data_IF_382972165693
#
_entry.id   IF_382972165693
#
_cell.length_a   1.000
_cell.length_b   1.000
_cell.length_c   1.000
_cell.angle_alpha   90.00
_cell.angle_beta   90.00
_cell.angle_gamma   90.00
#
_symmetry.space_group_name_H-M   'P 1'
#
loop_
_entity.id
_entity.type
_entity.pdbx_description
1 polymer ?
#
# COMPACT_ATOMS: atom_id res chain seq x y z
N UNK A 1 -0.14 -4.28 10.26
CA UNK A 1 1.29 -4.43 9.52
C UNK A 1 1.52 -3.33 8.26
N UNK A 2 0.95 -2.81 7.46
CA UNK A 2 1.11 -1.89 6.53
C UNK A 2 1.44 -0.46 7.38
N UNK A 3 0.31 -0.03 8.07
CA UNK A 3 0.81 1.19 9.14
C UNK A 3 1.82 1.53 10.17
N UNK A 4 2.03 0.31 10.41
CA UNK A 4 3.14 -0.13 11.21
C UNK A 4 4.73 0.24 10.34
N UNK A 5 5.18 -0.51 9.72
CA UNK A 5 5.91 -0.68 8.33
C UNK A 5 5.92 1.03 7.81
N UNK A 6 5.21 1.37 7.33
CA UNK A 6 5.32 3.03 6.60
C UNK A 6 5.45 3.78 7.71
N UNK A 7 4.82 3.49 8.86
CA UNK A 7 5.86 4.62 10.05
C UNK A 7 7.12 4.27 10.38
N UNK A 8 7.81 3.03 10.39
CA UNK A 8 9.36 2.52 10.31
C UNK A 8 9.80 3.37 9.09
N UNK A 9 9.42 3.25 8.25
CA UNK A 9 10.06 3.64 6.49
C UNK A 9 10.01 5.16 6.77
N UNK A 10 8.70 5.99 6.56
CA UNK A 10 8.54 7.45 6.59
C UNK A 10 8.24 8.16 7.62
N UNK A 11 8.92 7.68 8.95
CA UNK A 11 8.86 8.49 10.20
C UNK A 11 10.02 8.24 10.36
N UNK A 12 10.54 6.99 10.34
CA UNK A 12 11.73 6.36 11.25
C UNK A 12 13.10 6.42 10.07
N UNK A 13 12.53 6.49 8.73
CA UNK A 13 13.83 6.35 7.94
C UNK A 13 14.48 5.04 7.65
N UNK A 14 13.47 3.85 7.88
CA UNK A 14 14.10 2.29 8.10
C UNK A 14 14.26 1.48 7.06
N UNK A 15 14.82 1.03 6.11
CA UNK A 15 14.39 0.15 5.39
C UNK A 15 14.03 -1.17 5.30
N UNK A 16 12.83 -1.12 4.67
CA UNK A 16 11.45 -2.00 4.72
C UNK A 16 11.99 -3.16 3.70
N UNK A 17 13.39 -3.38 2.92
CA UNK A 17 13.76 -4.80 2.58
C UNK A 17 14.85 -5.35 3.49
N UNK A 18 14.70 -4.79 4.91
CA UNK A 18 15.76 -5.22 5.64
C UNK A 18 14.84 -6.46 6.81
N UNK A 19 15.18 -7.51 6.90
CA UNK A 19 14.06 -8.28 7.66
C UNK A 19 13.92 -8.41 9.12
N UNK A 20 14.81 -7.98 9.78
CA UNK A 20 14.67 -6.92 11.23
C UNK A 20 13.49 -5.92 11.47
N UNK A 21 13.54 -4.76 10.53
CA UNK A 21 12.21 -4.00 9.92
C UNK A 21 10.55 -5.16 9.73
N UNK A 22 10.78 -5.80 9.04
CA UNK A 22 9.94 -6.25 8.94
C UNK A 22 9.30 -7.05 9.86
N UNK A 23 10.16 -7.78 11.23
CA UNK A 23 10.03 -8.33 12.20
C UNK A 23 9.71 -7.20 13.23
N UNK A 24 10.17 -5.89 13.03
CA UNK A 24 9.50 -5.24 14.21
C UNK A 24 7.78 -4.56 13.68
N UNK A 25 7.54 -4.43 12.47
CA UNK A 25 6.39 -4.24 12.01
C UNK A 25 5.25 -5.16 12.25
N UNK A 26 6.07 -6.74 12.13
CA UNK A 26 4.83 -7.83 12.52
C UNK A 26 4.30 -7.91 14.29
N UNK A 27 5.53 -7.36 15.10
CA UNK A 27 5.37 -7.38 16.71
C UNK A 27 4.31 -6.64 16.80
N UNK A 28 5.02 -5.15 16.35
CA UNK A 28 3.51 -3.93 16.72
C UNK A 28 2.28 -3.98 15.88
N UNK A 29 1.99 -5.43 15.01
CA UNK A 29 0.63 -5.66 14.28
C UNK A 29 -0.42 -7.02 14.86
N UNK A 30 0.69 -7.52 16.22
CA UNK A 30 0.46 -9.11 16.71
C UNK A 30 0.08 -9.92 15.62
N UNK A 31 1.13 -9.60 14.20
CA UNK A 31 1.45 -10.80 13.38
C UNK A 31 2.81 -11.92 14.02
N UNK A 32 2.36 -12.82 13.71
CA UNK A 32 3.81 -13.85 13.76
C UNK A 32 4.73 -13.91 12.72
N UNK A 33 6.24 -13.85 13.17
CA UNK A 33 7.49 -13.56 12.61
C UNK A 33 7.58 -14.40 11.33
N UNK A 34 7.31 -15.51 12.08
CA UNK A 34 7.74 -16.49 10.53
C UNK A 34 6.62 -16.68 9.45
N UNK A 35 5.27 -16.21 9.97
CA UNK A 35 4.21 -16.17 9.18
C UNK A 35 4.33 -14.98 8.28
N UNK A 36 5.44 -13.84 8.78
CA UNK A 36 5.38 -12.32 8.12
C UNK A 36 6.07 -12.88 7.17
N UNK A 37 8.15 -13.08 7.50
CA UNK A 37 9.05 -13.67 6.72
C UNK A 37 8.30 -14.72 5.98
N UNK A 38 7.73 -15.69 6.00
CA UNK A 38 7.58 -16.85 4.97
C UNK A 38 6.23 -15.67 3.87
N UNK A 39 5.39 -15.13 4.20
CA UNK A 39 4.78 -14.00 3.36
C UNK A 39 5.59 -13.03 2.70
N UNK A 40 6.36 -12.62 3.42
CA UNK A 40 7.69 -11.66 2.65
C UNK A 40 8.27 -12.24 1.49
N UNK A 41 8.72 -13.44 1.88
CA UNK A 41 9.00 -13.66 0.56
C UNK A 41 8.68 -14.98 -0.51
N UNK A 42 7.27 -14.57 -0.26
CA UNK A 42 6.18 -15.89 -1.26
C UNK A 42 6.18 -15.21 -2.63
N UNK A 43 7.39 -15.58 -3.32
CA UNK A 43 7.42 -15.04 -4.83
C UNK A 43 6.04 -15.24 -5.49
N UNK A 44 5.15 -16.10 -5.55
CA UNK A 44 3.44 -16.56 -6.16
C UNK A 44 2.79 -14.96 -5.67
N UNK A 45 3.28 -14.06 -4.85
CA UNK A 45 2.55 -13.08 -4.17
C UNK A 45 2.67 -11.79 -5.29
N UNK A 46 4.24 -11.87 -6.17
CA UNK A 46 4.43 -10.81 -7.10
C UNK A 46 3.40 -10.83 -7.89
N UNK A 47 3.29 -11.90 -8.63
CA UNK A 47 2.98 -11.59 -10.25
C UNK A 47 1.49 -11.17 -9.79
N UNK A 48 0.36 -11.65 -8.99
CA UNK A 48 -0.91 -10.45 -8.37
C UNK A 48 -0.48 -8.94 -8.18
N UNK A 49 0.70 -8.72 -7.60
CA UNK A 49 1.14 -7.39 -7.26
C UNK A 49 1.47 -6.55 -8.03
N UNK A 50 2.31 -6.85 -9.49
CA UNK A 50 2.23 -6.14 -10.81
C UNK A 50 1.36 -6.54 -11.57
N UNK A 51 0.22 -7.20 -11.34
CA UNK A 51 -1.23 -7.25 -12.47
C UNK A 51 -1.89 -6.09 -11.60
N UNK A 52 -2.38 -5.93 -10.87
CA UNK A 52 -2.47 -4.71 -9.71
C UNK A 52 -2.33 -3.71 -10.35
N UNK A 53 -1.10 -3.31 -10.17
CA UNK A 53 -0.11 -2.25 -11.13
C UNK A 53 -0.56 -1.97 -12.61
N UNK A 54 -0.42 -3.02 -13.42
CA UNK A 54 -0.82 -2.96 -14.73
C UNK A 54 -2.12 -2.06 -14.70
N UNK A 55 -3.03 -2.80 -14.01
CA UNK A 55 -4.53 -2.66 -14.52
C UNK A 55 -4.75 -1.15 -13.64
N UNK A 56 -4.02 -0.44 -12.81
CA UNK A 56 -4.42 0.63 -12.25
C UNK A 56 -3.52 1.48 -13.79
N UNK A 57 -2.38 1.08 -13.93
CA UNK A 57 -1.34 1.95 -15.49
C UNK A 57 -2.90 2.50 -16.56
N UNK A 58 -3.62 0.67 -16.78
CA UNK A 58 -4.95 0.64 -17.87
C UNK A 58 -5.56 1.51 -17.45
N UNK A 59 -6.23 2.10 -16.06
CA UNK A 59 -7.47 3.02 -16.44
C UNK A 59 -7.16 4.04 -16.22
N UNK A 60 -5.60 4.86 -16.62
CA UNK A 60 -5.21 5.94 -16.41
C UNK A 60 -4.45 6.49 -15.00
N UNK A 61 -4.11 5.50 -14.50
CA UNK A 61 -3.40 6.60 -13.61
C UNK A 61 -1.67 6.47 -13.74
N UNK A 62 -1.29 7.39 -12.97
CA UNK A 62 -0.26 8.65 -13.88
C UNK A 62 0.73 8.45 -12.34
N UNK A 63 0.36 8.31 -10.93
CA UNK A 63 1.00 8.98 -9.71
C UNK A 63 0.03 8.10 -8.78
N UNK A 64 0.80 7.92 -7.69
CA UNK A 64 0.40 6.98 -6.17
C UNK A 64 0.39 8.38 -5.52
N UNK A 65 -0.76 8.47 -4.45
CA UNK A 65 -1.35 7.64 -4.25
C UNK A 65 -2.89 7.53 -5.42
N UNK A 66 -2.95 5.90 -5.82
CA UNK A 66 -4.55 6.54 -6.72
C UNK A 66 -5.49 5.57 -5.76
N UNK A 67 -6.66 6.88 -6.03
CA UNK A 67 -8.35 6.25 -5.48
C UNK A 67 -9.51 6.16 -6.84
N UNK A 68 -9.88 5.26 -6.63
CA UNK A 68 -11.42 4.72 -7.44
C UNK A 68 -12.46 5.12 -6.81
N UNK A 69 -13.42 6.44 -6.84
CA UNK A 69 -14.50 6.36 -6.48
C UNK A 69 -15.22 6.11 -7.57
N UNK A 70 -16.42 4.58 -7.67
CA UNK A 70 -16.98 4.18 -9.10
C UNK A 70 -16.33 4.33 -9.91
N UNK A 71 -16.52 5.12 -11.30
CA UNK A 71 -16.27 5.48 -12.66
C UNK A 71 -15.17 6.20 -12.04
N UNK A 72 -14.56 7.02 -11.32
CA UNK A 72 -13.45 8.38 -11.30
C UNK A 72 -12.43 8.01 -10.63
N UNK A 73 -11.08 8.20 -11.22
CA UNK A 73 -10.16 7.91 -10.69
C UNK A 73 -9.15 9.26 -10.27
N UNK A 74 -8.49 9.17 -8.94
CA UNK A 74 -8.08 10.38 -8.82
C UNK A 74 -6.45 9.95 -8.85
N UNK A 75 -5.56 10.49 -8.78
CA UNK A 75 -3.91 10.11 -8.79
C UNK A 75 -3.43 11.69 -8.34
N UNK A 76 -2.42 11.06 -7.27
CA UNK A 76 -1.65 12.26 -6.62
C UNK A 76 -2.57 12.37 -5.14
N UNK A 77 -1.47 12.89 -4.49
CA UNK A 77 -1.59 13.14 -3.00
C UNK A 77 -2.53 14.97 -3.04
N UNK A 78 -2.58 15.39 -3.96
CA UNK A 78 -3.30 16.81 -4.38
C UNK A 78 -4.58 16.73 -4.81
N UNK A 79 -5.15 15.13 -5.00
CA UNK A 79 -6.29 14.80 -5.61
C UNK A 79 -7.06 14.35 -4.53
N UNK A 80 -6.34 14.03 -3.28
CA UNK A 80 -7.11 13.62 -2.36
C UNK A 80 -8.46 14.27 -1.94
N UNK A 81 -8.09 15.42 -1.36
CA UNK A 81 -9.68 16.34 -1.07
C UNK A 81 -10.67 16.81 -2.07
N UNK A 82 -10.07 16.23 -3.61
CA UNK A 82 -11.42 15.94 -4.44
C UNK A 82 -12.09 14.65 -4.39
N UNK A 83 -11.14 13.64 -4.42
CA UNK A 83 -11.71 12.53 -3.87
C UNK A 83 -12.58 12.00 -2.74
N UNK A 84 -12.30 12.91 -1.31
CA UNK A 84 -13.27 12.72 -0.44
C UNK A 84 -14.25 13.52 -0.69
N UNK A 85 -14.49 14.44 -1.27
CA UNK A 85 -15.27 14.94 -1.63
C UNK A 85 -16.88 14.44 -2.34
N UNK A 86 -16.07 13.60 -3.48
CA UNK A 86 -16.89 12.90 -4.27
C UNK A 86 -17.65 11.65 -3.19
N UNK A 87 -16.72 11.32 -2.34
CA UNK A 87 -17.27 10.25 -1.80
C UNK A 87 -18.41 10.69 -0.59
N UNK A 88 -18.45 11.65 -0.21
CA UNK A 88 -19.31 12.39 0.66
C UNK A 88 -20.61 12.74 -0.55
N UNK A 89 -20.37 12.97 -1.40
CA UNK A 89 -21.21 13.48 -2.47
C UNK A 89 -22.36 12.36 -2.90
N UNK A 90 -21.45 10.79 -2.70
CA UNK A 90 -22.04 9.92 -3.32
C UNK A 90 -23.26 9.00 -1.66
N UNK A 91 -22.91 9.40 -0.75
CA UNK A 91 -23.22 8.67 0.24
C UNK A 91 -24.74 9.08 0.19
#
# INVERSE_FOLDING_TARGET
FVLAASRLAFCGGYDVDAPEILAEAAAAAGLGLDECLQAAGDSRRDGPMQDAGRRLLASGADRLPVLQLGRLLFCGEDRLPEAAAAARAAS
#
